data_IF_006620983423
#
_entry.id   IF_006620983423
#
_cell.length_a   1.000
_cell.length_b   1.000
_cell.length_c   1.000
_cell.angle_alpha   90.00
_cell.angle_beta   90.00
_cell.angle_gamma   90.00
#
_symmetry.space_group_name_H-M   'P 1'
#
loop_
_entity.id
_entity.type
_entity.pdbx_description
1 polymer ?
#
# COMPACT_ATOMS: atom_id res chain seq x y z
N UNK A 1 -13.59 0.24 -7.24
CA UNK A 1 -12.23 0.20 -5.73
C UNK A 1 -12.83 0.84 -4.80
N UNK A 2 -12.98 -0.12 -3.58
CA UNK A 2 -14.10 0.52 -2.06
C UNK A 2 -12.42 1.16 -1.34
N UNK A 3 -12.66 2.66 -0.84
CA UNK A 3 -11.94 3.10 -0.08
C UNK A 3 -11.54 2.16 0.89
N UNK A 4 -10.74 2.14 1.78
CA UNK A 4 -9.87 1.22 3.06
C UNK A 4 -9.80 2.79 3.85
N UNK A 5 -9.28 3.69 3.31
CA UNK A 5 -9.14 4.58 4.61
C UNK A 5 -7.86 5.87 3.70
N UNK A 6 -7.71 7.00 4.23
CA UNK A 6 -6.80 7.79 3.83
C UNK A 6 -6.20 8.44 5.64
N UNK A 7 -4.43 8.55 4.89
CA UNK A 7 -4.01 8.88 6.48
C UNK A 7 -2.74 9.73 5.75
N UNK A 8 -2.07 10.88 6.98
CA UNK A 8 -1.03 11.48 6.22
C UNK A 8 0.17 10.54 6.46
N UNK A 9 1.22 10.19 5.61
CA UNK A 9 2.06 9.30 5.60
C UNK A 9 3.28 10.08 6.96
N UNK A 10 4.00 9.28 7.97
CA UNK A 10 4.56 9.89 8.65
C UNK A 10 5.93 8.79 8.86
N UNK A 11 7.27 9.15 9.30
CA UNK A 11 8.46 8.37 8.85
C UNK A 11 7.94 6.59 9.57
N UNK A 12 7.05 6.82 10.66
CA UNK A 12 7.12 5.51 11.57
C UNK A 12 6.47 4.47 10.38
N UNK A 13 5.42 5.00 9.63
CA UNK A 13 4.66 4.46 8.51
C UNK A 13 6.17 3.57 7.54
N UNK A 14 7.08 4.28 7.42
CA UNK A 14 7.89 2.96 6.68
C UNK A 14 8.52 1.82 7.22
N UNK A 15 8.19 1.60 8.61
CA UNK A 15 8.28 0.65 9.16
C UNK A 15 7.64 -0.65 8.64
N UNK A 16 6.08 -0.13 8.62
CA UNK A 16 5.14 -0.91 7.51
C UNK A 16 3.63 -0.17 7.73
N UNK A 17 2.73 -0.91 7.94
CA UNK A 17 1.19 -0.01 7.58
C UNK A 17 0.42 -1.62 7.73
N UNK A 18 -0.07 -1.92 9.34
CA UNK A 18 -1.24 -2.69 9.38
C UNK A 18 -2.52 -1.88 8.75
N UNK A 19 -3.68 -2.67 8.18
CA UNK A 19 -4.93 -2.84 7.28
C UNK A 19 -5.52 -3.90 8.06
N UNK A 20 -6.75 -3.98 9.00
CA UNK A 20 -7.26 -4.33 9.52
C UNK A 20 -8.14 -5.62 8.54
N UNK A 21 -8.10 -4.62 7.28
CA UNK A 21 -9.39 -5.80 6.52
C UNK A 21 -8.54 -6.97 5.61
N UNK A 22 -9.66 -8.26 5.62
CA UNK A 22 -9.13 -9.53 4.51
C UNK A 22 -9.46 -9.05 3.16
N UNK A 23 -8.06 -8.21 3.00
CA UNK A 23 -8.08 -8.60 1.21
C UNK A 23 -7.54 -8.98 0.49
N UNK A 24 -7.28 -8.88 -0.87
CA UNK A 24 -6.87 -9.90 -1.68
C UNK A 24 -4.99 -9.29 -1.91
N UNK A 25 -4.14 -10.00 -1.92
CA UNK A 25 -2.76 -9.70 -1.13
C UNK A 25 -2.07 -8.12 -1.62
N UNK A 26 -2.93 -7.39 -2.25
CA UNK A 26 -2.16 -6.18 -3.15
C UNK A 26 -3.54 -5.18 -2.58
N UNK A 27 -2.82 -4.01 -2.58
CA UNK A 27 -3.56 -2.61 -1.93
C UNK A 27 -2.95 -1.48 -3.30
N UNK A 28 -3.94 -0.41 -3.64
CA UNK A 28 -3.55 0.64 -4.27
C UNK A 28 -3.76 1.78 -3.21
N UNK A 29 -2.62 2.25 -3.17
CA UNK A 29 -2.11 3.79 -2.47
C UNK A 29 -2.27 4.91 -3.61
N UNK A 30 -2.85 5.86 -3.29
CA UNK A 30 -3.08 7.00 -3.82
C UNK A 30 -2.54 8.24 -3.25
N UNK A 31 -1.43 9.04 -4.12
CA UNK A 31 -1.05 10.39 -3.48
C UNK A 31 -1.25 11.35 -4.51
N UNK A 32 -2.48 11.84 -4.16
CA UNK A 32 -3.25 12.82 -5.23
C UNK A 32 -3.33 12.37 -6.58
N UNK A 33 -3.23 12.37 -7.86
CA UNK A 33 -3.43 11.85 -8.83
C UNK A 33 -2.08 10.42 -9.27
N UNK A 34 -1.41 10.05 -8.77
CA UNK A 34 -0.36 8.78 -8.63
C UNK A 34 -1.16 7.75 -8.14
N UNK A 35 -0.89 6.71 -8.51
CA UNK A 35 -1.72 5.16 -7.80
C UNK A 35 -0.02 4.11 -7.73
N UNK A 36 -0.02 3.97 -6.61
CA UNK A 36 0.47 2.94 -6.89
C UNK A 36 0.11 1.45 -5.98
N UNK A 37 1.03 0.02 -6.44
CA UNK A 37 0.59 -1.28 -5.88
C UNK A 37 1.41 -1.75 -5.06
N UNK A 38 0.81 -2.06 -4.04
CA UNK A 38 1.83 -2.48 -2.98
C UNK A 38 1.41 -4.07 -2.12
N UNK A 39 2.31 -5.14 -2.64
CA UNK A 39 1.65 -6.66 -2.20
C UNK A 39 1.85 -6.32 -0.59
N UNK A 40 0.50 -6.84 0.28
CA UNK A 40 0.55 -7.11 1.72
C UNK A 40 1.09 -8.62 2.38
N UNK A 41 1.40 -8.69 3.06
CA UNK A 41 1.65 -10.14 3.55
C UNK A 41 1.08 -10.36 5.38
N UNK A 42 0.77 -11.09 5.42
CA UNK A 42 -0.50 -11.72 6.58
C UNK A 42 0.21 -11.43 8.16
N UNK A 43 0.11 -10.61 8.66
CA UNK A 43 0.78 -10.61 9.79
C UNK A 43 -0.59 -10.30 10.99
N UNK A 44 -0.12 -11.14 11.86
CA UNK A 44 -0.64 -11.27 12.94
C UNK A 44 -2.03 -10.93 13.31
N UNK A 45 -2.90 -11.87 12.18
CA UNK A 45 -4.80 -11.36 12.28
C UNK A 45 -4.67 -10.62 11.35
N UNK A 46 -3.66 -9.52 10.45
CA UNK A 46 -4.12 -8.48 9.49
C UNK A 46 -3.17 -8.97 8.45
N UNK A 47 -3.45 -7.67 7.51
CA UNK A 47 -2.49 -7.74 6.47
C UNK A 47 -1.37 -6.22 6.51
N UNK A 48 -0.07 -6.71 6.23
CA UNK A 48 0.63 -5.40 6.83
C UNK A 48 1.33 -5.24 5.32
N UNK A 49 1.32 -3.81 4.91
CA UNK A 49 2.27 -3.70 4.26
C UNK A 49 3.76 -3.44 4.45
N UNK A 50 4.54 -3.82 3.77
CA UNK A 50 6.06 -3.59 4.56
C UNK A 50 7.08 -4.10 3.57
N UNK A 51 8.18 -3.54 3.36
CA UNK A 51 9.66 -4.05 2.29
C UNK A 51 10.48 -2.74 2.03
N UNK A 52 11.17 -3.20 1.58
CA UNK A 52 12.19 -1.33 0.76
C UNK A 52 11.35 -0.88 -0.22
N UNK A 53 10.61 -1.35 -0.87
CA UNK A 53 9.58 -0.90 -1.79
C UNK A 53 9.01 -0.06 -1.01
N UNK A 54 8.21 -0.17 -0.09
CA UNK A 54 7.19 0.29 0.91
C UNK A 54 8.02 1.73 1.82
N UNK A 55 9.02 1.28 2.49
CA UNK A 55 10.16 2.29 3.01
C UNK A 55 11.08 3.14 1.94
N UNK A 56 11.08 3.04 0.99
CA UNK A 56 11.50 4.52 -0.11
C UNK A 56 10.50 4.72 -0.66
N UNK A 57 9.09 4.67 -0.90
CA UNK A 57 7.53 5.33 -1.18
C UNK A 57 7.70 6.19 0.45
N UNK A 58 7.63 6.07 1.42
CA UNK A 58 7.24 6.73 2.00
C UNK A 58 8.38 7.79 2.63
N UNK A 59 9.22 7.70 2.52
CA UNK A 59 10.58 8.63 2.15
C UNK A 59 10.37 9.06 1.36
N UNK A 60 9.93 8.84 0.18
CA UNK A 60 10.05 10.34 -1.12
C UNK A 60 8.10 10.97 -0.60
N UNK A 61 7.64 10.61 0.13
CA UNK A 61 6.29 11.27 0.35
C UNK A 61 5.82 11.29 1.78
N UNK A 62 6.66 11.94 2.68
CA UNK A 62 6.69 11.86 3.61
C UNK A 62 5.70 13.24 3.82
N UNK A 63 4.58 13.18 4.71
CA UNK A 63 3.77 14.35 4.96
C UNK A 63 2.78 14.29 3.84
N UNK A 64 2.58 13.53 2.86
CA UNK A 64 1.36 13.34 1.46
C UNK A 64 0.29 12.88 2.22
N UNK A 65 -0.74 13.24 1.83
CA UNK A 65 -2.42 12.48 2.55
C UNK A 65 -2.30 11.43 0.93
N UNK A 66 -2.33 9.91 1.96
CA UNK A 66 -2.44 9.18 0.95
C UNK A 66 -4.16 8.05 1.22
N UNK A 67 -4.38 7.76 0.38
CA UNK A 67 -5.82 7.00 0.04
C UNK A 67 -5.61 5.59 -0.14
N UNK A 68 -5.92 4.63 0.30
CA UNK A 68 -5.71 3.35 0.54
C UNK A 68 -7.02 2.61 0.00
N UNK A 69 -6.88 1.69 -1.21
CA UNK A 69 -7.83 1.28 -1.40
C UNK A 69 -7.82 -0.11 -1.65
N UNK A 70 -8.75 -0.77 -1.57
CA UNK A 70 -9.14 -2.29 -1.81
C UNK A 70 -8.72 -2.70 -3.41
N UNK A 71 -8.02 -3.87 -3.66
CA UNK A 71 -8.29 -4.05 -4.89
C UNK A 71 -9.82 -4.21 -5.65
N UNK A 72 -9.46 -3.70 -6.44
CA UNK A 72 -11.43 -4.19 -7.15
C UNK A 72 -11.09 -5.77 -8.04
N UNK A 73 -11.66 -6.71 -7.85
CA UNK A 73 -11.91 -7.91 -8.48
C UNK A 73 -10.89 -8.30 -9.24
N UNK A 74 -10.01 -9.07 -9.29
CA UNK A 74 -9.39 -9.73 -9.82
C UNK A 74 -9.41 -9.91 -11.76
N UNK A 75 -8.35 -9.12 -12.63
CA UNK A 75 -7.87 -9.73 -13.62
C UNK A 75 -6.54 -8.71 -13.69
N UNK A 76 -5.51 -8.22 -13.01
CA UNK A 76 -4.77 -7.59 -13.49
C UNK A 76 -3.65 -7.63 -12.31
N UNK A 77 -3.02 -9.35 -12.49
CA UNK A 77 -2.10 -9.40 -11.58
C UNK A 77 -1.23 -9.39 -12.53
N UNK A 78 -1.06 -8.34 -13.35
CA UNK A 78 0.73 -8.07 -14.25
C UNK A 78 1.75 -7.44 -12.85
N UNK A 79 2.31 -8.71 -12.88
CA UNK A 79 3.79 -8.67 -12.65
C UNK A 79 4.70 -6.86 -12.60
N UNK A 80 4.56 -6.53 -11.79
CA UNK A 80 5.48 -5.96 -11.35
C UNK A 80 7.26 -6.36 -11.24
N UNK A 81 7.45 -6.57 -12.68
CA UNK A 81 9.06 -6.66 -12.66
C UNK A 81 9.81 -5.18 -12.21
N UNK A 82 10.31 -5.46 -11.07
CA UNK A 82 11.49 -4.07 -10.63
C UNK A 82 12.48 -4.65 -11.46
N UNK A 83 12.47 -3.37 -12.32
CA UNK A 83 14.30 -3.26 -12.97
C UNK A 83 14.70 -2.58 -12.39
N UNK A 84 16.02 -2.90 -11.98
CA UNK A 84 17.07 -2.12 -11.56
C UNK A 84 17.14 -0.82 -11.61
#
# INVERSE_FOLDING_TARGET
MAEIGTVTLATHHAAGWDVDTPLPNVFTVAVGSRRFKFRCRPHGGRYRICGDEWRGFVGQNRGAVVTLYAAEGDKATHRLDVRP
#
